data_IF_411601538889
#
_entry.id   IF_411601538889
#
_cell.length_a   1.000
_cell.length_b   1.000
_cell.length_c   1.000
_cell.angle_alpha   90.00
_cell.angle_beta   90.00
_cell.angle_gamma   90.00
#
_symmetry.space_group_name_H-M   'P 1'
#
loop_
_entity.id
_entity.type
_entity.pdbx_description
1 polymer ?
#
# COMPACT_ATOMS: atom_id res chain seq x y z
N UNK A 1 -1.36 -5.44 -13.94
CA UNK A 1 -2.45 -5.22 -13.63
C UNK A 1 -3.22 -4.60 -15.06
N UNK A 2 -4.65 -4.44 -15.05
CA UNK A 2 -4.92 -3.84 -16.70
C UNK A 2 -5.02 -2.13 -16.62
N UNK A 3 -5.54 -2.00 -17.82
CA UNK A 3 -5.88 -0.60 -17.98
C UNK A 3 -6.75 0.04 -16.79
N UNK A 4 -6.32 1.27 -16.14
CA UNK A 4 -6.77 1.87 -15.02
C UNK A 4 -6.82 1.60 -13.92
N UNK A 5 -6.39 0.50 -13.79
CA UNK A 5 -5.84 0.03 -12.22
C UNK A 5 -5.58 0.90 -11.56
N UNK A 6 -4.72 2.17 -12.09
CA UNK A 6 -4.51 2.78 -10.69
C UNK A 6 -2.96 2.27 -10.20
N UNK A 7 -2.22 3.32 -9.23
CA UNK A 7 -1.29 3.38 -8.38
C UNK A 7 -0.88 4.04 -7.61
N UNK A 8 -0.24 3.73 -6.45
CA UNK A 8 0.02 5.18 -5.61
C UNK A 8 1.67 5.07 -5.99
N UNK A 9 2.53 6.35 -5.48
CA UNK A 9 3.94 6.50 -5.07
C UNK A 9 4.32 6.72 -3.98
N UNK A 10 5.12 6.34 -3.41
CA UNK A 10 5.97 6.38 -2.06
C UNK A 10 7.11 7.14 -2.38
N UNK A 11 7.39 8.20 -2.02
CA UNK A 11 8.86 9.58 -2.14
C UNK A 11 9.35 9.36 -0.63
N UNK A 12 10.34 10.11 -0.75
CA UNK A 12 11.22 10.25 0.75
C UNK A 12 10.85 11.77 0.56
N UNK A 13 10.46 12.31 1.75
CA UNK A 13 9.72 13.53 2.44
C UNK A 13 10.88 14.58 2.48
N UNK A 14 12.18 13.94 2.53
CA UNK A 14 13.24 15.10 2.95
C UNK A 14 13.94 15.34 1.31
N UNK A 15 14.47 14.28 0.83
CA UNK A 15 15.05 14.57 -0.23
C UNK A 15 14.19 14.09 -1.48
N UNK A 16 13.11 14.16 -1.86
CA UNK A 16 12.45 13.74 -2.92
C UNK A 16 12.61 12.58 -3.81
N UNK A 17 12.84 11.68 -3.11
CA UNK A 17 13.64 10.81 -4.18
C UNK A 17 12.73 9.42 -4.10
N UNK A 18 12.42 9.12 -5.00
CA UNK A 18 11.22 8.31 -5.30
C UNK A 18 12.09 6.87 -4.89
N UNK A 19 11.06 6.13 -3.55
CA UNK A 19 11.48 4.89 -3.20
C UNK A 19 10.63 3.88 -3.59
N UNK A 20 8.72 3.69 -3.85
CA UNK A 20 8.14 2.81 -4.28
C UNK A 20 6.90 3.16 -5.19
N UNK A 21 6.63 2.25 -5.95
CA UNK A 21 5.16 2.04 -6.67
C UNK A 21 4.21 1.49 -5.79
N UNK A 22 3.53 1.68 -5.37
CA UNK A 22 2.55 0.69 -5.08
C UNK A 22 1.49 0.19 -5.47
N UNK A 23 0.86 -0.82 -5.97
CA UNK A 23 0.07 -1.01 -6.54
C UNK A 23 -0.79 -2.72 -6.14
N UNK A 24 -2.48 -2.41 -5.93
CA UNK A 24 -3.23 -3.50 -5.33
C UNK A 24 -2.88 -4.83 -5.94
N UNK A 25 -2.58 -6.05 -5.14
CA UNK A 25 -1.88 -7.40 -5.56
C UNK A 25 -3.29 -7.69 -6.26
N UNK A 26 -3.96 -7.69 -6.46
CA UNK A 26 -5.10 -8.34 -6.94
C UNK A 26 -6.17 -7.00 -8.38
N UNK A 27 -5.30 -5.83 -8.14
CA UNK A 27 -5.72 -4.83 -9.17
C UNK A 27 -6.12 -4.97 -10.67
N UNK A 28 -7.44 -4.93 -10.92
CA UNK A 28 -8.31 -5.29 -12.25
C UNK A 28 -8.12 -3.75 -12.72
N UNK A 29 -8.69 -4.03 -14.07
CA UNK A 29 -9.35 -2.99 -14.81
C UNK A 29 -10.22 -2.18 -13.97
N UNK A 30 -9.77 -0.91 -14.08
CA UNK A 30 -10.68 -0.04 -13.60
C UNK A 30 -11.29 0.06 -11.92
N UNK A 31 -10.17 -0.54 -11.66
CA UNK A 31 -10.00 -0.62 -9.90
C UNK A 31 -9.86 0.89 -8.87
N UNK A 32 -8.97 1.28 -9.79
CA UNK A 32 -8.56 3.26 -9.54
C UNK A 32 -7.88 3.32 -8.22
N UNK A 33 -7.32 2.08 -7.93
CA UNK A 33 -6.23 2.01 -6.90
C UNK A 33 -5.18 3.24 -6.93
N UNK A 34 -5.29 3.78 -5.26
CA UNK A 34 -4.31 5.36 -5.22
C UNK A 34 -5.35 6.79 -5.21
N UNK A 35 -6.90 6.27 -5.61
CA UNK A 35 -7.37 7.52 -5.84
C UNK A 35 -8.08 8.42 -4.52
N UNK A 36 -7.81 7.45 -3.39
CA UNK A 36 -7.45 8.15 -2.04
C UNK A 36 -6.25 7.55 -1.02
N UNK A 37 -5.60 8.69 -0.38
CA UNK A 37 -4.62 7.81 0.30
C UNK A 37 -4.91 8.82 1.77
N UNK A 38 -4.67 7.75 2.94
CA UNK A 38 -4.81 8.44 4.51
C UNK A 38 -3.49 7.65 4.86
N UNK A 39 -2.88 8.38 5.76
CA UNK A 39 -1.10 8.12 6.23
C UNK A 39 -1.03 9.06 7.50
N UNK A 40 -1.07 7.71 8.71
CA UNK A 40 -0.98 8.21 10.29
C UNK A 40 0.62 7.12 10.73
N UNK A 41 1.77 7.78 11.03
CA UNK A 41 2.86 7.45 11.53
C UNK A 41 3.05 6.36 10.73
N UNK A 42 3.51 5.09 10.75
CA UNK A 42 4.24 4.03 9.88
C UNK A 42 3.28 3.21 8.93
N UNK A 43 1.43 3.55 8.95
CA UNK A 43 1.05 3.14 8.25
C UNK A 43 0.41 3.97 7.58
N UNK A 44 0.05 3.26 5.80
CA UNK A 44 -0.27 4.00 4.81
C UNK A 44 -2.31 3.37 4.89
N UNK A 45 -3.42 3.42 4.33
CA UNK A 45 -4.55 3.15 3.78
C UNK A 45 -4.99 3.92 2.47
N UNK A 46 -4.91 3.07 1.62
CA UNK A 46 -4.86 3.74 -0.04
C UNK A 46 -6.42 2.92 -0.83
N UNK A 47 -7.03 3.70 -1.48
CA UNK A 47 -8.03 3.04 -1.63
C UNK A 47 -8.38 2.31 -3.25
N UNK A 48 -9.18 1.77 -3.71
CA UNK A 48 -9.49 1.30 -4.84
C UNK A 48 -11.09 1.39 -4.96
N UNK A 49 -11.48 2.66 -5.80
CA UNK A 49 -12.36 2.70 -5.36
C UNK A 49 -13.71 2.09 -6.67
N UNK A 50 -13.07 1.64 -8.14
CA UNK A 50 -13.83 0.89 -8.46
C UNK A 50 -13.51 -1.04 -8.38
N UNK A 51 -12.82 -1.23 -7.45
CA UNK A 51 -12.69 -2.83 -7.50
C UNK A 51 -14.04 -3.36 -7.01
N UNK A 52 -14.38 -3.90 -7.99
CA UNK A 52 -15.51 -4.91 -7.71
C UNK A 52 -15.70 -6.18 -7.51
N UNK A 53 -14.75 -6.75 -6.86
CA UNK A 53 -14.43 -8.31 -6.40
C UNK A 53 -16.20 -8.23 -5.32
N UNK A 54 -16.32 -7.52 -4.96
CA UNK A 54 -17.55 -7.84 -3.79
C UNK A 54 -18.68 -7.57 -4.14
N UNK A 55 -19.08 -7.03 -5.86
CA UNK A 55 -19.92 -6.63 -5.97
C UNK A 55 -19.48 -4.97 -6.93
N UNK A 56 -20.74 -4.60 -7.75
CA UNK A 56 -20.29 -3.44 -9.12
C UNK A 56 -19.70 -2.03 -8.00
N UNK A 57 -18.57 -1.72 -8.00
CA UNK A 57 -17.74 -0.51 -7.47
C UNK A 57 -18.09 -0.67 -6.18
N UNK A 58 -17.80 -1.90 -5.72
CA UNK A 58 -18.28 -1.90 -4.16
C UNK A 58 -16.65 -1.47 -2.97
N UNK A 59 -15.91 -1.45 -3.70
CA UNK A 59 -14.27 -0.31 -3.76
C UNK A 59 -13.83 -1.32 -2.58
N UNK A 60 -12.24 -1.20 -2.49
CA UNK A 60 -11.61 -1.73 -1.54
C UNK A 60 -10.54 -0.76 -0.80
N UNK A 61 -10.13 -1.22 0.16
CA UNK A 61 -9.07 -0.15 1.40
C UNK A 61 -8.04 -0.90 1.46
N UNK A 62 -6.84 -0.76 0.94
CA UNK A 62 -5.36 -2.03 1.09
C UNK A 62 -4.92 -0.94 2.59
N UNK A 63 -4.14 -1.74 3.45
CA UNK A 63 -3.29 -1.31 4.51
C UNK A 63 -2.15 -1.66 4.08
N UNK A 64 -0.83 -0.70 4.44
CA UNK A 64 0.36 -0.68 3.89
C UNK A 64 1.08 -0.09 5.44
N UNK A 65 1.92 -1.17 5.59
CA UNK A 65 2.43 -0.64 6.64
C UNK A 65 4.35 -0.32 6.40
N UNK A 66 4.95 0.59 6.89
CA UNK A 66 6.51 0.25 7.23
C UNK A 66 7.19 -0.15 8.22
N UNK A 67 7.20 -1.69 8.06
CA UNK A 67 7.70 -2.41 9.57
C UNK A 67 9.20 -1.52 9.11
N UNK A 68 9.48 -0.70 10.05
CA UNK A 68 10.75 -0.11 10.30
C UNK A 68 11.26 -1.52 11.16
N UNK A 69 11.62 -2.09 11.10
CA UNK A 69 12.56 -3.39 12.12
C UNK A 69 13.75 -2.46 12.88
N UNK A 70 13.53 -1.37 13.39
CA UNK A 70 14.79 -0.59 13.84
C UNK A 70 15.00 -2.20 14.54
N UNK A 71 16.34 -2.73 13.87
CA UNK A 71 17.08 -3.68 14.57
C UNK A 71 17.70 -2.63 15.70
N UNK A 72 17.82 -2.66 16.94
CA UNK A 72 18.98 -2.79 17.85
C UNK A 72 19.89 -3.51 17.87
N UNK A 73 21.20 -3.42 17.27
CA UNK A 73 22.59 -3.80 17.62
C UNK A 73 23.58 -3.30 16.70
N UNK A 74 24.29 -2.49 17.04
CA UNK A 74 25.73 -1.64 16.56
C UNK A 74 26.74 -2.87 15.65
N UNK A 75 26.48 -4.21 15.83
CA UNK A 75 27.05 -5.01 15.89
C UNK A 75 26.70 -5.94 13.98
N UNK A 76 26.14 -5.53 13.28
CA UNK A 76 26.13 -6.11 12.14
C UNK A 76 26.18 -5.42 10.87
N UNK A 77 27.33 -4.56 10.41
CA UNK A 77 27.98 -3.92 9.71
C UNK A 77 27.56 -4.07 8.11
N UNK A 78 27.04 -5.87 8.01
CA UNK A 78 26.92 -5.94 6.21
C UNK A 78 25.39 -6.56 5.84
N UNK A 79 24.35 -6.16 6.76
CA UNK A 79 23.48 -6.91 6.43
C UNK A 79 21.93 -5.69 6.09
N UNK A 80 22.12 -4.59 5.81
CA UNK A 80 21.33 -3.42 5.57
C UNK A 80 20.42 -3.56 4.00
N UNK A 81 20.10 -4.41 3.92
CA UNK A 81 19.21 -4.61 2.22
C UNK A 81 18.04 -4.06 2.89
N UNK A 82 17.58 -3.29 3.38
CA UNK A 82 16.11 -3.15 3.74
C UNK A 82 15.07 -3.43 3.47
N UNK A 83 15.19 -5.03 3.97
CA UNK A 83 13.74 -5.50 3.53
C UNK A 83 12.48 -5.04 4.02
N UNK A 84 11.78 -3.97 3.10
CA UNK A 84 10.68 -3.88 3.36
C UNK A 84 9.26 -4.62 2.84
N UNK A 85 8.94 -5.43 4.20
CA UNK A 85 7.77 -6.46 3.71
C UNK A 85 6.72 -5.84 4.00
N UNK A 86 6.29 -5.06 2.68
CA UNK A 86 5.08 -4.19 2.41
C UNK A 86 3.86 -5.64 2.22
N UNK A 87 2.85 -5.86 3.86
CA UNK A 87 1.88 -6.96 3.55
C UNK A 87 0.96 -6.52 3.14
N UNK A 88 0.37 -6.16 1.97
CA UNK A 88 -1.27 -5.66 2.00
C UNK A 88 -1.92 -6.66 2.44
N UNK A 89 -2.33 -6.56 3.66
CA UNK A 89 -3.42 -6.90 4.46
C UNK A 89 -4.47 -6.75 3.97
N UNK A 90 -5.72 -7.74 3.06
CA UNK A 90 -7.05 -7.46 2.46
C UNK A 90 -7.72 -7.80 3.53
N UNK A 91 -8.06 -7.36 4.29
CA UNK A 91 -9.80 -7.87 5.26
C UNK A 91 -10.04 -7.09 6.37
N UNK A 92 -11.10 -6.24 5.62
CA UNK A 92 -12.43 -6.29 6.73
C UNK A 92 -13.33 -5.80 6.24
N UNK A 93 -14.29 -6.49 5.77
CA UNK A 93 -15.71 -6.78 5.46
C UNK A 93 -16.53 -5.55 7.07
N UNK A 94 -17.17 -4.69 6.37
CA UNK A 94 -18.01 -3.69 7.15
C UNK A 94 -19.23 -3.47 5.90
N UNK A 95 -19.76 -4.68 6.24
CA UNK A 95 -20.77 -4.58 5.08
C UNK A 95 -21.87 -3.94 6.50
N UNK A 96 -22.18 -2.60 6.35
CA UNK A 96 -23.39 -1.75 7.17
C UNK A 96 -24.93 -2.37 6.49
N UNK A 97 -24.94 -3.21 7.17
CA UNK A 97 -26.92 -3.74 6.87
C UNK A 97 -27.69 -2.65 6.34
#
# INVERSE_FOLDING_TARGET
NGESSGSAYLFDTTTGSFLQKLIAPDGSEVDNFGISVALSNNTAVIGAWGDDDNGFNSGSAYLFTTNTKSTPEPSSLLGILGTVAIAALSRKKQQKK
#
